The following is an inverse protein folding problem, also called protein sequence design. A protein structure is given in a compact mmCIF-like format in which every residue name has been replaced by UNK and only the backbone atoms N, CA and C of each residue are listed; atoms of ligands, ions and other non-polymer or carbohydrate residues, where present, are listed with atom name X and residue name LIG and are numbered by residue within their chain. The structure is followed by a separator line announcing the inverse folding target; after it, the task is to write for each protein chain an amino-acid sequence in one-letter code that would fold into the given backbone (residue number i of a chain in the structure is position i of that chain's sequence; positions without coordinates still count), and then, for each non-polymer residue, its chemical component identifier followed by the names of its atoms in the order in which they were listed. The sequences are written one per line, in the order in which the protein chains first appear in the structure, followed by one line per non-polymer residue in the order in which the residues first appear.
data_IF_653192659369
#
_entry.id   IF_653192659369
#
_cell.length_a   1.000
_cell.length_b   1.000
_cell.length_c   1.000
_cell.angle_alpha   90.00
_cell.angle_beta   90.00
_cell.angle_gamma   90.00
#
_symmetry.space_group_name_H-M   'P 1'
#
loop_
_entity.id
_entity.type
_entity.pdbx_description
1 polymer ?
#
# COMPACT_ATOMS: atom_id res chain seq x y z
N UNK A 1 7.09 18.32 13.84
CA UNK A 1 6.29 19.41 13.80
C UNK A 1 7.37 20.55 13.60
N UNK A 2 7.40 21.40 12.87
CA UNK A 2 8.19 22.32 12.59
C UNK A 2 8.10 23.43 13.14
N UNK A 3 9.11 24.37 14.27
CA UNK A 3 9.05 25.06 15.02
C UNK A 3 9.15 26.18 14.04
N UNK A 4 8.43 27.19 14.35
CA UNK A 4 8.30 28.73 14.12
C UNK A 4 8.08 29.87 14.98
N UNK A 5 8.71 30.88 15.18
CA UNK A 5 8.16 32.11 15.67
C UNK A 5 8.07 33.08 15.11
N UNK A 6 7.27 34.14 16.11
CA UNK A 6 7.22 35.64 15.48
C UNK A 6 8.35 36.50 16.14
N UNK A 7 8.55 37.86 15.41
CA UNK A 7 9.05 38.40 15.95
C UNK A 7 8.70 39.77 15.26
N UNK A 8 8.92 41.12 16.40
CA UNK A 8 8.67 42.59 16.03
C UNK A 8 10.13 43.22 15.21
N UNK A 9 10.19 43.84 14.04
CA UNK A 9 10.96 44.95 13.17
C UNK A 9 9.82 46.38 12.72
N UNK A 10 10.75 46.82 13.81
CA UNK A 10 9.82 48.69 13.57
C UNK A 10 8.15 47.91 13.90
N UNK A 11 7.31 48.66 12.53
CA UNK A 11 6.14 48.71 12.45
C UNK A 11 5.45 47.52 12.26
N UNK A 12 5.88 46.91 11.98
CA UNK A 12 5.79 45.19 11.25
C UNK A 12 5.86 44.02 12.32
N UNK A 13 5.49 42.91 12.10
CA UNK A 13 5.89 41.82 12.48
C UNK A 13 6.52 40.79 11.14
N UNK A 14 6.77 39.99 11.75
CA UNK A 14 8.00 38.92 10.85
C UNK A 14 7.75 37.52 11.26
N UNK A 15 7.18 36.42 10.72
CA UNK A 15 7.23 34.75 11.02
C UNK A 15 8.27 34.51 10.61
N UNK A 16 9.08 33.35 11.19
CA UNK A 16 9.89 32.80 10.34
C UNK A 16 10.28 30.75 10.65
N UNK A 17 10.14 30.29 10.18
CA UNK A 17 10.37 28.99 10.15
C UNK A 17 11.39 27.98 9.88
N UNK A 18 11.94 26.57 9.63
CA UNK A 18 12.46 26.32 9.34
C UNK A 18 12.23 25.19 8.01
N UNK A 19 12.85 25.33 6.41
CA UNK A 19 12.48 24.98 5.17
C UNK A 19 13.66 24.11 5.15
N UNK A 20 13.12 22.65 4.41
CA UNK A 20 14.21 22.34 3.77
C UNK A 20 15.37 22.56 2.00
N UNK A 21 16.31 23.08 2.26
CA UNK A 21 16.89 23.37 0.76
C UNK A 21 16.77 22.37 -0.21
N UNK A 22 17.83 22.28 -1.08
CA UNK A 22 17.76 21.13 -2.37
C UNK A 22 18.74 20.40 -1.86
N UNK A 23 19.67 20.37 -1.18
CA UNK A 23 20.49 19.54 -0.47
C UNK A 23 19.71 18.68 1.23
N UNK A 24 18.83 18.84 1.29
CA UNK A 24 18.28 18.61 2.30
C UNK A 24 18.27 19.02 3.76
N UNK A 25 19.19 19.85 3.67
CA UNK A 25 19.28 20.99 4.59
C UNK A 25 18.15 21.78 5.43
N UNK A 26 18.20 21.51 7.11
CA UNK A 26 17.20 22.97 7.46
C UNK A 26 17.60 24.41 7.56
N UNK A 27 16.97 25.20 6.99
CA UNK A 27 17.46 26.61 6.65
C UNK A 27 16.11 27.34 7.34
N UNK A 28 16.29 28.36 8.39
CA UNK A 28 15.61 29.15 8.65
C UNK A 28 15.31 30.35 7.55
N UNK A 29 14.23 30.51 7.31
CA UNK A 29 13.42 31.21 6.16
C UNK A 29 12.84 32.44 7.05
N UNK A 30 12.82 33.98 6.94
CA UNK A 30 12.34 34.60 7.86
C UNK A 30 11.37 35.61 6.47
N UNK A 31 10.22 35.87 6.67
CA UNK A 31 8.68 36.22 6.09
C UNK A 31 8.30 37.63 6.57
N UNK A 32 8.08 38.32 5.85
CA UNK A 32 6.99 39.80 6.19
C UNK A 32 5.91 39.24 6.62
N UNK A 33 5.16 39.60 7.81
CA UNK A 33 3.72 39.64 8.20
C UNK A 33 3.22 41.26 8.13
N UNK A 34 2.07 40.64 9.18
CA UNK A 34 1.34 42.30 9.08
C UNK A 34 1.97 43.48 10.76
N UNK A 35 0.94 44.29 10.67
CA UNK A 35 1.49 45.14 12.07
C UNK A 35 0.62 44.39 13.23
N UNK A 36 -0.26 43.38 13.42
CA UNK A 36 -0.72 42.53 13.70
C UNK A 36 -0.27 41.41 14.50
N UNK A 37 0.41 41.11 15.73
CA UNK A 37 0.66 39.84 15.69
C UNK A 37 -0.32 38.64 15.95
N UNK A 38 -1.14 38.58 16.18
CA UNK A 38 -2.30 37.53 15.81
C UNK A 38 -2.55 36.87 14.71
N UNK A 39 -2.41 38.24 13.51
CA UNK A 39 -2.75 38.14 12.49
C UNK A 39 -1.26 37.55 11.80
N UNK A 40 -0.26 37.50 12.25
CA UNK A 40 1.46 37.29 12.00
C UNK A 40 1.19 35.73 12.16
N UNK A 41 0.55 35.56 13.52
CA UNK A 41 0.93 34.23 14.08
C UNK A 41 -0.24 33.47 13.21
N UNK A 42 -1.24 33.69 12.58
CA UNK A 42 -2.50 32.76 11.26
C UNK A 42 -1.42 32.61 10.17
N UNK A 43 -0.40 33.65 9.58
CA UNK A 43 0.36 33.35 8.18
C UNK A 43 1.28 32.43 8.52
N UNK A 44 2.11 32.49 10.13
CA UNK A 44 3.06 31.75 10.34
C UNK A 44 2.01 30.12 10.24
N UNK A 45 0.94 29.81 10.99
CA UNK A 45 0.95 28.71 10.83
C UNK A 45 0.23 28.38 9.70
N UNK A 46 -0.82 29.07 8.88
CA UNK A 46 -0.78 28.64 7.76
C UNK A 46 0.49 28.11 6.13
N UNK A 47 1.26 29.19 6.74
CA UNK A 47 2.98 28.92 5.99
C UNK A 47 3.12 27.56 6.06
N UNK A 48 3.31 27.04 7.32
CA UNK A 48 3.86 26.14 7.99
C UNK A 48 2.85 24.51 7.54
N UNK A 49 1.77 24.65 7.69
CA UNK A 49 0.43 23.90 6.71
C UNK A 49 0.66 24.02 4.90
N UNK A 50 0.95 24.87 4.65
CA UNK A 50 1.15 24.83 3.14
C UNK A 50 2.98 24.07 2.49
N UNK A 51 3.82 24.71 3.50
CA UNK A 51 4.93 24.08 3.79
C UNK A 51 4.86 22.66 3.54
N UNK A 52 4.52 22.10 5.01
CA UNK A 52 4.33 20.50 4.78
C UNK A 52 3.55 19.87 3.97
N UNK A 53 2.54 20.77 3.22
CA UNK A 53 1.74 19.69 2.52
C UNK A 53 2.25 19.80 0.75
N UNK A 54 2.59 21.20 0.62
CA UNK A 54 3.88 20.92 -0.38
C UNK A 54 5.41 19.87 -0.25
N UNK A 55 5.68 19.74 1.06
CA UNK A 55 6.77 18.95 1.04
C UNK A 55 6.17 17.63 0.79
N UNK A 56 4.75 17.27 1.26
CA UNK A 56 4.05 16.09 1.46
C UNK A 56 3.73 15.73 -0.17
N UNK A 57 3.42 16.64 -1.25
CA UNK A 57 3.61 16.32 -2.63
C UNK A 57 4.83 16.13 -3.28
N UNK A 58 5.45 16.78 -3.09
CA UNK A 58 7.29 16.21 -3.32
C UNK A 58 7.45 15.38 -3.23
N UNK A 59 7.47 14.49 -1.82
CA UNK A 59 7.77 13.39 -1.68
C UNK A 59 7.14 11.91 -2.62
N UNK A 60 5.54 12.70 -2.97
CA UNK A 60 4.64 11.81 -3.73
C UNK A 60 4.71 11.46 -5.26
N UNK A 61 5.68 12.95 -5.39
CA UNK A 61 5.82 12.54 -6.76
C UNK A 61 6.72 11.89 -7.54
N UNK A 62 7.70 11.79 -6.97
CA UNK A 62 8.86 10.56 -7.37
C UNK A 62 8.89 9.18 -7.16
N UNK A 63 7.83 9.32 -5.94
CA UNK A 63 7.59 7.29 -5.22
C UNK A 63 6.82 6.67 -6.59
N UNK A 64 7.49 5.37 -6.37
CA UNK A 64 6.44 4.42 -7.41
C UNK A 64 5.85 3.49 -6.58
N UNK A 65 4.82 2.74 -7.10
CA UNK A 65 4.03 1.39 -6.09
C UNK A 65 5.19 0.33 -6.07
N UNK A 66 6.38 0.41 -6.68
CA UNK A 66 7.50 -0.72 -6.59
C UNK A 66 8.61 -0.55 -5.21
N UNK A 67 8.81 1.38 -5.02
CA UNK A 67 9.09 1.64 -3.57
C UNK A 67 8.76 1.79 -2.68
N UNK A 68 7.38 1.86 -2.68
CA UNK A 68 6.27 1.72 -1.54
C UNK A 68 6.44 0.50 -1.42
N UNK A 69 5.78 -0.61 -1.99
CA UNK A 69 6.58 -1.98 -1.53
C UNK A 69 7.77 -2.53 -0.70
N UNK A 70 8.59 -1.91 -1.09
CA UNK A 70 9.99 -1.79 -0.20
C UNK A 70 9.93 -1.53 0.87
N UNK A 71 9.79 0.06 1.12
CA UNK A 71 9.50 0.75 2.24
C UNK A 71 8.48 0.11 3.04
N UNK A 72 7.38 -0.62 2.92
CA UNK A 72 6.76 -1.00 3.24
C UNK A 72 6.92 -2.62 4.41
N UNK A 73 7.78 -2.70 3.40
CA UNK A 73 8.61 -4.21 3.63
C UNK A 73 9.56 -4.67 5.25
N UNK A 74 10.18 -2.89 4.47
CA UNK A 74 11.65 -3.27 5.36
C UNK A 74 10.96 -2.48 7.07
N UNK A 75 9.89 -1.61 6.92
CA UNK A 75 9.32 -0.75 7.67
C UNK A 75 8.08 -0.75 8.85
N UNK A 76 7.23 -2.07 7.91
CA UNK A 76 6.20 -2.47 8.74
C UNK A 76 6.00 -4.10 8.92
N UNK A 77 6.08 -4.48 7.62
CA UNK A 77 6.09 -6.27 7.56
C UNK A 77 7.22 -6.92 8.18
N UNK A 78 8.63 -6.43 7.81
CA UNK A 78 9.57 -7.39 8.63
C UNK A 78 9.79 -7.08 10.09
N UNK A 79 9.63 -5.64 10.69
CA UNK A 79 9.05 -5.27 12.10
C UNK A 79 8.20 -6.20 12.90
N UNK A 80 6.95 -6.44 12.02
CA UNK A 80 5.95 -7.06 12.35
C UNK A 80 5.90 -8.29 13.12
N UNK A 81 4.89 -8.67 13.96
CA UNK A 81 4.38 -9.72 14.80
C UNK A 81 4.54 -11.37 13.66
N UNK A 82 4.56 -10.86 12.28
CA UNK A 82 4.18 -12.18 11.19
C UNK A 82 5.52 -13.08 11.64
N UNK A 83 4.59 -14.53 11.27
CA UNK A 83 5.74 -15.40 10.91
C UNK A 83 6.67 -15.93 10.20
N UNK A 84 8.42 -15.89 9.95
CA UNK A 84 9.04 -15.62 8.90
C UNK A 84 8.49 -16.43 7.96
N UNK A 85 7.47 -17.14 7.50
CA UNK A 85 7.12 -17.76 6.11
C UNK A 85 5.72 -17.42 5.74
N UNK A 86 5.16 -16.11 6.50
CA UNK A 86 4.53 -15.49 6.08
C UNK A 86 4.92 -14.16 5.62
N UNK A 87 6.43 -13.71 6.05
CA UNK A 87 7.09 -12.20 5.58
C UNK A 87 7.53 -13.16 4.26
N UNK A 88 8.39 -14.55 4.36
CA UNK A 88 8.58 -14.59 2.37
C UNK A 88 7.97 -14.89 1.84
N UNK A 89 6.58 -15.01 2.18
CA UNK A 89 5.13 -14.90 1.38
C UNK A 89 5.14 -13.50 0.68
N UNK A 90 4.68 -13.32 1.30
CA UNK A 90 4.39 -11.46 1.02
C UNK A 90 5.45 -11.20 0.17
N UNK A 91 6.73 -10.79 0.69
CA UNK A 91 7.93 -10.85 -0.59
C UNK A 91 7.88 -11.34 -1.95
N UNK A 92 7.81 -12.59 -1.73
CA UNK A 92 7.82 -13.52 -2.94
C UNK A 92 6.16 -12.67 -3.93
N UNK A 93 5.19 -11.88 -2.95
CA UNK A 93 3.94 -11.44 -3.93
C UNK A 93 4.80 -9.50 -4.35
N UNK A 94 5.59 -8.94 -3.26
CA UNK A 94 6.14 -8.06 -3.57
C UNK A 94 6.75 -7.96 -4.97
N UNK A 95 7.19 -8.94 -4.59
CA UNK A 95 8.59 -9.19 -6.12
C UNK A 95 7.88 -8.87 -7.32
N UNK A 96 6.87 -9.61 -7.42
CA UNK A 96 5.75 -10.41 -8.56
C UNK A 96 5.43 -8.93 -9.15
N UNK A 97 4.40 -8.23 -8.02
CA UNK A 97 4.05 -6.98 -7.86
C UNK A 97 4.37 -5.88 -9.00
N UNK A 98 6.48 -5.96 -7.97
CA UNK A 98 7.22 -4.94 -8.84
C UNK A 98 7.54 -5.48 -10.10
N UNK A 99 7.35 -7.02 -11.09
CA UNK A 99 7.85 -7.08 -12.12
C UNK A 99 6.45 -6.37 -12.92
N UNK A 100 5.38 -6.76 -12.60
CA UNK A 100 4.42 -5.97 -13.11
C UNK A 100 4.65 -4.29 -13.60
N UNK A 101 3.93 -3.79 -14.42
CA UNK A 101 3.60 -2.56 -14.81
C UNK A 101 3.56 -1.39 -13.87
N UNK A 102 2.79 -2.08 -13.26
CA UNK A 102 2.23 -1.25 -11.82
C UNK A 102 3.23 -1.24 -10.77
N UNK A 103 3.92 -2.07 -11.18
CA UNK A 103 5.10 -1.68 -10.08
C UNK A 103 6.05 -0.50 -10.41
N UNK A 104 5.87 -0.23 -11.55
CA UNK A 104 6.80 1.16 -11.88
C UNK A 104 6.14 2.20 -12.07
N UNK A 105 4.57 2.31 -11.98
CA UNK A 105 3.56 3.86 -11.86
C UNK A 105 3.97 4.42 -10.70
N UNK A 106 4.17 5.97 -10.90
CA UNK A 106 4.09 6.68 -9.98
C UNK A 106 3.08 7.10 -9.30
N UNK A 107 3.39 6.69 -7.78
CA UNK A 107 2.17 6.99 -7.04
C UNK A 107 0.80 7.63 -6.86
N UNK A 108 1.50 8.82 -7.60
CA UNK A 108 0.35 9.92 -7.92
C UNK A 108 -0.37 9.71 -8.79
N UNK A 109 -0.19 9.33 -9.93
CA UNK A 109 -0.85 8.56 -11.07
C UNK A 109 -1.59 7.33 -11.27
N UNK A 110 -1.54 6.95 -10.26
CA UNK A 110 -2.30 5.46 -9.52
C UNK A 110 -3.88 5.93 -9.27
N UNK A 111 -4.76 5.50 -10.01
CA UNK A 111 -5.83 5.79 -9.84
C UNK A 111 -6.57 4.00 -9.01
N UNK A 112 -7.98 4.23 -8.60
CA UNK A 112 -8.64 2.51 -8.93
C UNK A 112 -8.60 2.14 -9.91
N UNK A 113 -9.02 2.43 -10.87
CA UNK A 113 -8.91 2.07 -12.05
C UNK A 113 -7.86 0.85 -12.44
N UNK A 114 -6.66 1.29 -12.58
CA UNK A 114 -5.73 0.88 -12.64
C UNK A 114 -5.39 0.02 -12.02
N UNK A 115 -5.76 -0.43 -10.30
CA UNK A 115 -5.63 -1.07 -9.61
C UNK A 115 -6.67 -2.39 -9.80
N UNK A 116 -7.64 -1.79 -10.09
CA UNK A 116 -8.92 -2.85 -10.75
C UNK A 116 -8.39 -3.67 -12.22
N UNK A 117 -7.79 -2.86 -12.97
CA UNK A 117 -7.23 -3.80 -13.78
C UNK A 117 -6.32 -4.77 -14.03
N UNK A 118 -5.53 -4.34 -12.49
CA UNK A 118 -4.71 -5.36 -12.20
C UNK A 118 -4.98 -6.37 -11.50
N UNK A 119 -5.81 -6.22 -10.91
CA UNK A 119 -6.79 -7.20 -10.10
C UNK A 119 -7.42 -8.10 -10.55
N UNK A 120 -8.30 -7.69 -11.38
CA UNK A 120 -9.06 -8.17 -13.07
C UNK A 120 -8.17 -9.22 -13.78
N UNK A 121 -6.75 -9.13 -13.85
CA UNK A 121 -6.20 -9.67 -14.80
C UNK A 121 -5.82 -10.96 -13.82
N UNK A 122 -5.41 -10.47 -12.45
CA UNK A 122 -5.19 -12.02 -11.66
C UNK A 122 -6.15 -12.63 -10.61
N UNK A 123 -7.49 -11.92 -10.95
CA UNK A 123 -8.73 -13.17 -10.60
C UNK A 123 -8.92 -13.25 -12.17
N UNK A 124 -8.93 -13.36 -13.27
CA UNK A 124 -9.18 -13.98 -14.53
C UNK A 124 -8.25 -14.62 -15.50
N UNK A 125 -7.28 -13.99 -15.15
CA UNK A 125 -6.30 -13.96 -16.31
C UNK A 125 -6.18 -13.27 -17.63
N UNK A 126 -5.26 -13.40 -18.97
CA UNK A 126 -5.69 -12.57 -19.90
C UNK A 126 -4.21 -12.52 -20.36
N UNK A 127 -3.84 -11.29 -20.95
CA UNK A 127 -2.18 -11.13 -21.61
C UNK A 127 -2.12 -9.68 -20.88
N UNK A 128 -0.84 -9.85 -20.10
CA UNK A 128 -0.01 -9.22 -19.32
C UNK A 128 0.20 -7.94 -20.29
N UNK A 129 0.69 -6.69 -20.20
CA UNK A 129 1.10 -5.97 -21.31
C UNK A 129 2.05 -5.28 -21.71
N UNK A 130 3.00 -6.87 -21.29
CA UNK A 130 4.23 -7.21 -22.21
C UNK A 130 3.78 -8.36 -23.30
N UNK A 131 2.31 -8.71 -23.36
CA UNK A 131 2.21 -9.68 -24.45
C UNK A 131 2.09 -11.37 -24.07
N UNK A 132 2.57 -11.50 -22.58
CA UNK A 132 2.50 -12.66 -22.59
C UNK A 132 1.22 -12.85 -21.82
N UNK A 133 1.09 -14.26 -21.56
CA UNK A 133 -0.28 -15.25 -21.05
C UNK A 133 -0.13 -15.32 -19.76
N UNK A 134 -1.14 -14.46 -18.92
CA UNK A 134 -1.41 -14.29 -17.44
C UNK A 134 -2.39 -15.50 -16.95
N UNK A 135 -2.25 -16.08 -16.36
CA UNK A 135 -2.91 -17.54 -15.89
C UNK A 135 -3.76 -17.05 -14.42
N UNK A 136 -5.21 -17.12 -14.35
CA UNK A 136 -5.56 -16.78 -13.12
C UNK A 136 -5.19 -17.41 -11.76
N UNK A 137 -5.36 -16.71 -10.70
CA UNK A 137 -4.42 -17.38 -9.46
C UNK A 137 -5.61 -17.58 -9.04
N UNK A 138 -5.59 -18.87 -7.96
CA UNK A 138 -6.19 -19.37 -6.65
C UNK A 138 -6.81 -18.43 -6.22
N UNK A 139 -7.73 -18.42 -5.16
CA UNK A 139 -8.50 -17.34 -3.89
C UNK A 139 -7.71 -17.24 -2.91
N UNK A 140 -6.34 -18.15 -3.02
CA UNK A 140 -5.67 -18.33 -1.80
C UNK A 140 -4.32 -16.97 -1.95
N UNK A 141 -4.10 -16.98 -3.43
CA UNK A 141 -3.08 -16.07 -3.52
C UNK A 141 -3.86 -14.56 -3.94
N UNK A 142 -5.07 -14.67 -4.46
CA UNK A 142 -5.43 -13.75 -4.88
C UNK A 142 -5.77 -12.66 -3.47
N UNK A 143 -6.15 -13.29 -1.72
CA UNK A 143 -6.24 -13.01 -0.41
C UNK A 143 -4.87 -12.28 -0.49
N UNK A 144 -3.92 -12.83 -0.55
CA UNK A 144 -2.50 -12.43 -0.33
C UNK A 144 -2.24 -11.08 -1.05
N UNK A 145 -2.20 -11.12 -2.17
CA UNK A 145 -2.44 -10.43 -3.48
C UNK A 145 -2.83 -8.91 -2.65
N UNK A 146 -4.24 -8.85 -2.10
CA UNK A 146 -5.03 -8.38 -1.62
C UNK A 146 -4.43 -7.78 -0.35
N UNK A 147 -4.34 -8.82 0.74
CA UNK A 147 -3.30 -8.28 2.08
C UNK A 147 -1.95 -7.21 1.66
N UNK A 148 -1.16 -7.56 0.89
CA UNK A 148 -0.09 -6.85 0.56
C UNK A 148 -0.37 -5.46 -0.06
N UNK A 149 -1.43 -5.12 -0.91
CA UNK A 149 -1.81 -3.91 -1.32
C UNK A 149 -2.26 -3.36 -0.60
N UNK A 150 -3.18 -3.96 0.00
CA UNK A 150 -3.75 -2.66 1.52
C UNK A 150 -3.25 -2.44 2.41
N UNK A 151 -2.51 -3.53 2.86
CA UNK A 151 -1.03 -2.90 3.75
C UNK A 151 -0.27 -1.88 3.48
N UNK A 152 0.33 -1.87 2.18
CA UNK A 152 1.21 -1.06 1.45
C UNK A 152 0.14 0.24 1.00
N UNK A 153 -0.85 0.46 0.61
CA UNK A 153 -1.67 1.64 0.32
C UNK A 153 -1.96 2.22 1.76
N UNK A 154 -2.32 1.90 2.68
CA UNK A 154 -3.04 2.14 4.05
C UNK A 154 -1.46 2.63 5.13
N UNK A 155 -0.15 1.97 4.93
CA UNK A 155 1.00 2.30 5.20
C UNK A 155 1.61 3.61 4.38
N UNK A 156 1.26 4.16 2.99
CA UNK A 156 1.28 5.28 2.48
C UNK A 156 0.54 6.41 2.83
N UNK A 157 -0.64 6.16 2.82
CA UNK A 157 -1.63 7.00 3.70
C UNK A 157 -1.36 7.60 4.71
N UNK A 158 -0.77 6.49 5.49
CA UNK A 158 -0.40 6.83 7.04
C UNK A 158 0.50 5.01 7.88
N UNK A 159 1.63 5.83 8.48
CA UNK A 159 2.10 7.04 8.38
C UNK A 159 3.15 7.65 7.89
N UNK A 160 3.33 7.03 6.37
CA UNK A 160 3.96 8.22 5.33
C UNK A 160 3.42 8.85 4.76
N UNK A 161 2.63 9.30 4.79
CA UNK A 161 1.89 10.47 4.14
C UNK A 161 1.87 10.90 2.65
N UNK A 162 2.37 9.69 1.79
CA UNK A 162 2.72 9.74 0.05
C UNK A 162 1.67 10.05 -0.40
N UNK A 163 0.03 9.61 0.01
CA UNK A 163 -0.93 9.83 -1.09
C UNK A 163 -2.16 10.29 0.08
N UNK A 164 -3.23 10.93 -0.09
CA UNK A 164 -3.90 11.51 0.68
C UNK A 164 -5.27 10.57 0.63
N UNK A 165 -5.17 9.67 0.23
CA UNK A 165 -6.63 8.31 -0.11
C UNK A 165 -5.55 7.30 -0.36
N UNK A 166 -6.35 6.05 0.35
CA UNK A 166 -5.96 5.01 -0.40
C UNK A 166 -6.89 4.16 -1.68
N UNK A 167 -6.39 4.41 -2.81
CA UNK A 167 -6.79 3.87 -3.81
C UNK A 167 -7.61 2.49 -3.89
N UNK A 168 -7.01 1.46 -2.79
CA UNK A 168 -7.59 0.25 -2.87
C UNK A 168 -9.07 -0.06 -2.33
N UNK A 169 -9.30 0.88 -1.30
CA UNK A 169 -10.52 0.86 -0.84
C UNK A 169 -11.85 1.06 -1.87
N UNK A 170 -11.35 1.66 -3.19
CA UNK A 170 -12.84 1.29 -4.39
C UNK A 170 -12.24 0.07 -5.16
N UNK A 171 -11.14 -0.72 -4.71
CA UNK A 171 -11.06 -2.01 -5.23
C UNK A 171 -11.84 -2.91 -5.41
N UNK A 172 -12.61 -3.76 -6.01
CA UNK A 172 -13.58 -5.06 -5.99
C UNK A 172 -12.35 -5.85 -6.66
N UNK A 173 -12.67 -7.01 -5.58
CA UNK A 173 -12.16 -8.17 -5.83
C UNK A 173 -13.23 -9.48 -6.17
N UNK A 174 -13.23 -9.53 -7.41
CA UNK A 174 -13.99 -10.37 -8.22
C UNK A 174 -12.97 -12.09 -8.55
N UNK A 175 -13.68 -12.41 -7.84
CA UNK A 175 -12.98 -14.04 -8.03
C UNK A 175 -13.98 -14.77 -9.23
N UNK A 176 -13.45 -15.93 -9.54
CA UNK A 176 -14.33 -17.05 -9.98
C UNK A 176 -15.33 -17.50 -8.96
N UNK A 177 -16.83 -17.32 -9.66
CA UNK A 177 -17.61 -18.70 -8.39
C UNK A 177 -17.37 -19.85 -8.57
N UNK A 178 -16.68 -20.37 -7.43
CA UNK A 178 -16.26 -21.59 -7.72
C UNK A 178 -17.59 -22.81 -8.12
N UNK A 179 -17.65 -23.68 -8.85
CA UNK A 179 -18.27 -24.57 -9.62
C UNK A 179 -19.15 -25.11 -8.13
N UNK A 180 -18.58 -25.15 -6.94
CA UNK A 180 -18.81 -25.79 -6.17
C UNK A 180 -19.99 -25.18 -5.44
N UNK A 181 -20.25 -23.84 -5.85
CA UNK A 181 -21.55 -23.10 -4.66
C UNK A 181 -22.39 -23.39 -5.35
N UNK A 182 -22.52 -23.98 -7.38
CA UNK A 182 -23.69 -24.39 -8.05
C UNK A 182 -24.20 -25.79 -7.63
N UNK A 183 -23.31 -26.44 -7.44
CA UNK A 183 -23.47 -28.11 -6.74
C UNK A 183 -24.46 -27.92 -5.38
N UNK A 184 -23.86 -26.77 -4.62
CA UNK A 184 -24.69 -26.58 -3.12
C UNK A 184 -25.77 -26.19 -3.13
N UNK A 185 -26.11 -25.27 -4.38
CA UNK A 185 -27.37 -25.05 -3.97
C UNK A 185 -28.60 -25.78 -4.41
N UNK A 186 -27.97 -27.08 -5.60
CA UNK A 186 -28.86 -28.01 -6.53
C UNK A 186 -29.20 -28.90 -5.44
N UNK A 187 -28.25 -29.78 -4.37
CA UNK A 187 -28.14 -30.45 -3.68
C UNK A 187 -28.55 -30.54 -2.22
N UNK A 188 -28.60 -29.64 -1.36
CA UNK A 188 -28.64 -29.55 -0.23
C UNK A 188 -27.64 -29.45 0.80
N UNK A 189 -26.69 -30.01 0.39
CA UNK A 189 -25.33 -30.65 1.37
C UNK A 189 -24.14 -30.06 1.20
N UNK A 190 -23.64 -29.63 1.66
CA UNK A 190 -22.36 -29.18 2.04
C UNK A 190 -21.05 -30.00 1.53
N UNK A 191 -19.93 -29.76 0.52
CA UNK A 191 -19.63 -30.74 -0.23
C UNK A 191 -18.82 -30.88 0.69
N UNK A 192 -18.74 -32.24 1.38
CA UNK A 192 -17.91 -33.14 2.14
C UNK A 192 -16.27 -32.73 1.38
N UNK A 193 -15.55 -32.22 2.03
CA UNK A 193 -13.82 -32.12 2.22
C UNK A 193 -13.72 -33.56 2.14
N UNK A 194 -12.65 -33.93 1.15
CA UNK A 194 -12.31 -35.25 1.02
C UNK A 194 -11.03 -35.29 2.02
N UNK A 195 -12.01 -35.98 3.16
CA UNK A 195 -11.17 -36.85 4.33
C UNK A 195 -10.90 -37.85 3.98
N UNK A 196 -9.35 -38.71 4.27
CA UNK A 196 -9.31 -39.61 4.05
C UNK A 196 -10.18 -40.62 4.82
N UNK A 197 -10.83 -41.48 4.28
CA UNK A 197 -11.25 -42.85 5.33
C UNK A 197 -10.83 -43.10 6.40
N UNK A 198 -11.08 -43.83 7.14
CA UNK A 198 -10.38 -44.70 8.61
C UNK A 198 -9.39 -45.54 8.08
N UNK A 199 -9.80 -46.06 6.70
CA UNK A 199 -8.93 -47.55 5.97
C UNK A 199 -8.19 -46.88 5.40
N UNK A 200 -8.14 -45.99 4.61
CA UNK A 200 -7.37 -45.56 3.54
C UNK A 200 -6.12 -44.30 4.86
N UNK A 201 -6.67 -43.90 5.91
CA UNK A 201 -5.46 -43.66 6.96
C UNK A 201 -4.82 -44.56 7.62
N UNK A 202 -5.27 -46.04 7.86
CA UNK A 202 -4.13 -47.02 8.12
C UNK A 202 -3.42 -47.75 6.98
N UNK A 203 -4.00 -47.57 5.70
CA UNK A 203 -3.16 -48.45 4.47
C UNK A 203 -2.08 -47.29 4.22
N UNK A 204 -1.89 -45.94 4.41
CA UNK A 204 -1.42 -45.10 4.44
C UNK A 204 0.29 -44.74 5.42
N UNK A 205 -0.50 -45.35 6.88
CA UNK A 205 0.24 -45.53 7.93
C UNK A 205 1.27 -46.79 7.96
N UNK A 206 0.42 -47.97 6.88
CA UNK A 206 1.03 -49.14 7.23
C UNK A 206 2.67 -49.04 5.51
N UNK A 207 2.24 -48.24 4.81
CA UNK A 207 3.17 -48.18 3.86
C UNK A 207 4.37 -47.43 4.58
N UNK A 208 4.13 -45.85 5.08
CA UNK A 208 4.76 -45.50 5.78
C UNK A 208 5.66 -46.02 7.02
N UNK A 209 5.50 -47.19 7.12
CA UNK A 209 6.01 -47.86 8.17
C UNK A 209 6.90 -48.76 7.95
N UNK A 210 6.87 -49.20 6.03
CA UNK A 210 7.23 -50.22 5.44
C UNK A 210 8.53 -49.66 4.82
N UNK A 211 8.63 -48.24 4.93
CA UNK A 211 10.07 -47.35 4.49
C UNK A 211 11.14 -47.40 5.94
#
# INVERSE_FOLDING_TARGET
MAKGSVRKKGKKWYYRFYIEDESGNLVQREFVGTESKSETEALLRKAMEDYEAKKFVAKSENATVGQLLDMWVEEELKPGNLSNGTVMAYQGTVNRIKQHPIGNRRLKSVTPDHLQAYIDLLSFGGTNPDGTAAKALSKGYLRQYSAVLQGAFRFAVFPKRLISFNPMQYVVWRGKKEEYELFSQENGDAPAVPTLTHEQFRALEDFLKKK
#
